data_IF_116334099342
#
_entry.id   IF_116334099342
#
_cell.length_a   1.000
_cell.length_b   1.000
_cell.length_c   1.000
_cell.angle_alpha   90.00
_cell.angle_beta   90.00
_cell.angle_gamma   90.00
#
_symmetry.space_group_name_H-M   'P 1'
#
loop_
_entity.id
_entity.type
_entity.pdbx_description
1 polymer ?
#
# COMPACT_ATOMS: atom_id res chain seq x y z
N UNK A 1 -31.46 -11.67 3.12
CA UNK A 1 -29.82 -12.07 4.08
C UNK A 1 -28.79 -11.12 3.25
N UNK A 2 -28.61 -10.35 4.27
CA UNK A 2 -27.44 -9.40 3.91
C UNK A 2 -26.24 -9.97 4.82
N UNK A 3 -25.42 -10.97 4.65
CA UNK A 3 -24.74 -11.43 5.59
C UNK A 3 -23.64 -10.55 5.54
N UNK A 4 -23.36 -10.65 7.01
CA UNK A 4 -22.81 -9.14 7.79
C UNK A 4 -21.21 -9.86 7.71
N UNK A 5 -20.89 -9.34 6.47
CA UNK A 5 -19.30 -9.62 5.85
C UNK A 5 -18.26 -8.59 6.84
N UNK A 6 -18.50 -7.72 7.76
CA UNK A 6 -17.60 -6.78 8.88
C UNK A 6 -17.16 -7.97 9.47
N UNK A 7 -15.89 -8.12 9.30
CA UNK A 7 -14.60 -9.09 10.43
C UNK A 7 -14.06 -9.68 9.23
N UNK A 8 -14.16 -10.29 8.21
CA UNK A 8 -13.78 -10.98 7.75
C UNK A 8 -12.54 -10.99 6.96
N UNK A 9 -11.14 -11.27 7.18
CA UNK A 9 -9.62 -10.35 6.72
C UNK A 9 -9.94 -10.99 5.47
N UNK A 10 -9.74 -10.36 4.46
CA UNK A 10 -9.72 -11.37 2.96
C UNK A 10 -8.11 -11.23 2.58
N UNK A 11 -8.23 -12.70 1.80
CA UNK A 11 -6.75 -12.70 1.82
C UNK A 11 -7.03 -13.25 0.20
N UNK A 12 -5.89 -12.83 -0.67
CA UNK A 12 -5.87 -13.04 -2.35
C UNK A 12 -4.82 -13.81 -2.41
N UNK A 13 -4.46 -14.70 -3.41
CA UNK A 13 -2.73 -15.39 -4.26
C UNK A 13 -2.73 -14.22 -4.95
N UNK A 14 -1.83 -13.66 -4.94
CA UNK A 14 -1.36 -12.61 -6.16
C UNK A 14 -0.54 -13.46 -7.80
N UNK A 15 -0.72 -13.25 -8.45
CA UNK A 15 0.24 -14.10 -9.49
C UNK A 15 1.63 -13.28 -9.87
N UNK A 16 1.56 -12.08 -9.37
CA UNK A 16 3.11 -11.00 -9.10
C UNK A 16 4.27 -11.94 -8.52
N UNK A 17 4.87 -11.44 -9.41
CA UNK A 17 6.36 -11.36 -8.47
C UNK A 17 6.91 -10.20 -7.54
N UNK A 18 6.98 -10.62 -6.59
CA UNK A 18 7.19 -9.93 -5.63
C UNK A 18 8.59 -9.97 -4.86
N UNK A 19 9.46 -8.72 -4.76
CA UNK A 19 10.51 -8.60 -4.03
C UNK A 19 11.02 -7.81 -2.79
N UNK A 20 11.72 -7.78 -1.94
CA UNK A 20 11.93 -7.17 -0.67
C UNK A 20 13.10 -6.94 -0.45
N UNK A 21 14.28 -5.45 -0.56
CA UNK A 21 15.29 -5.70 -0.37
C UNK A 21 16.21 -4.75 1.24
N UNK A 22 16.98 -5.24 1.88
CA UNK A 22 17.49 -4.48 3.58
C UNK A 22 18.77 -4.59 3.25
N UNK A 23 19.38 -3.67 3.44
CA UNK A 23 20.69 -3.10 2.89
C UNK A 23 21.57 -3.61 1.96
N UNK A 24 20.39 -3.33 0.70
CA UNK A 24 20.54 -3.72 -0.88
C UNK A 24 20.62 -5.08 -1.07
N UNK A 25 20.36 -6.05 0.09
CA UNK A 25 20.64 -7.73 0.21
C UNK A 25 18.79 -7.98 -0.15
N UNK A 26 18.74 -8.84 -1.02
CA UNK A 26 17.43 -9.82 -0.90
C UNK A 26 16.62 -10.23 0.14
N UNK A 27 15.46 -10.13 0.43
CA UNK A 27 15.17 -10.62 1.89
C UNK A 27 14.19 -11.83 1.67
N UNK A 28 13.97 -11.82 0.51
CA UNK A 28 12.57 -12.57 -0.26
C UNK A 28 12.17 -12.39 -1.38
N UNK A 29 11.80 -13.37 -2.01
CA UNK A 29 11.62 -13.62 -3.41
C UNK A 29 10.53 -14.36 -4.51
N UNK A 30 9.67 -14.28 -3.87
CA UNK A 30 8.40 -14.71 -4.21
C UNK A 30 7.25 -14.47 -5.29
N UNK A 31 6.49 -15.83 -6.12
CA UNK A 31 5.91 -15.71 -7.38
C UNK A 31 4.70 -16.20 -6.81
N UNK A 32 4.44 -16.19 -5.32
CA UNK A 32 3.47 -16.73 -4.58
C UNK A 32 2.58 -15.85 -3.78
N UNK A 33 2.84 -14.60 -3.51
CA UNK A 33 2.51 -13.77 -2.60
C UNK A 33 1.17 -14.06 -2.18
N UNK A 34 0.96 -13.84 -0.74
CA UNK A 34 -0.87 -13.27 -0.68
C UNK A 34 -0.89 -11.94 -0.42
N UNK A 35 -1.92 -11.28 -1.20
CA UNK A 35 -2.80 -10.24 -0.71
C UNK A 35 -3.83 -10.00 0.32
N UNK A 36 -3.01 -9.71 1.50
CA UNK A 36 -4.10 -9.53 2.88
C UNK A 36 -4.44 -8.28 3.11
N UNK A 37 -5.96 -8.17 3.25
CA UNK A 37 -6.79 -6.67 3.59
C UNK A 37 -6.81 -6.56 4.94
N UNK A 38 -5.94 -6.53 5.68
CA UNK A 38 -5.81 -5.81 7.23
C UNK A 38 -6.48 -4.90 7.63
N UNK A 39 -7.04 -4.01 6.37
CA UNK A 39 -7.89 -2.59 6.48
C UNK A 39 -8.64 -3.21 4.86
N UNK A 40 -9.79 -2.34 4.56
CA UNK A 40 -10.60 -2.24 3.89
C UNK A 40 -10.09 -1.70 2.65
N UNK A 41 -9.17 -0.71 2.60
CA UNK A 41 -8.72 0.33 1.42
C UNK A 41 -7.19 -0.40 0.37
N UNK A 42 -6.67 -1.28 1.06
CA UNK A 42 -5.85 -1.58 0.50
C UNK A 42 -5.02 -3.20 0.97
N UNK A 43 -4.41 -4.10 0.51
CA UNK A 43 -3.35 -5.27 0.85
C UNK A 43 -2.50 -4.95 1.16
N UNK A 44 -1.76 -5.67 2.03
CA UNK A 44 -0.69 -6.26 2.39
C UNK A 44 -0.28 -7.44 1.93
N UNK A 45 1.18 -7.44 1.58
CA UNK A 45 2.12 -8.50 0.96
C UNK A 45 2.13 -9.67 2.37
N UNK A 46 1.87 -11.10 2.51
CA UNK A 46 1.99 -11.83 2.62
C UNK A 46 2.92 -13.35 2.42
N UNK A 47 4.38 -13.18 2.82
CA UNK A 47 5.08 -14.03 1.53
C UNK A 47 4.99 -15.28 2.56
N UNK A 48 5.48 -16.47 1.67
CA UNK A 48 5.48 -17.81 2.22
C UNK A 48 7.00 -18.09 3.01
N UNK A 49 7.21 -18.61 4.15
CA UNK A 49 7.91 -18.44 4.97
C UNK A 49 9.47 -19.18 3.99
N UNK A 50 9.06 -20.49 3.54
CA UNK A 50 10.21 -20.81 2.36
C UNK A 50 10.87 -20.19 1.62
N UNK A 51 10.07 -19.13 0.75
CA UNK A 51 10.75 -18.31 -0.45
C UNK A 51 11.30 -16.63 0.71
N UNK A 52 11.58 -16.76 1.90
CA UNK A 52 12.13 -16.10 2.93
C UNK A 52 13.35 -16.25 2.49
N UNK A 53 14.78 -15.51 2.17
CA UNK A 53 16.18 -15.85 2.16
C UNK A 53 16.72 -15.12 3.12
N UNK A 54 16.46 -14.14 3.75
CA UNK A 54 17.14 -13.41 4.78
C UNK A 54 16.79 -14.01 6.18
N UNK A 55 17.81 -13.88 7.24
CA UNK A 55 17.26 -14.44 8.48
C UNK A 55 16.05 -13.88 9.41
N UNK A 56 15.51 -14.47 9.58
CA UNK A 56 14.57 -14.69 10.51
C UNK A 56 14.87 -14.86 12.26
N UNK A 57 14.96 -13.91 13.05
CA UNK A 57 15.70 -14.34 14.58
C UNK A 57 14.14 -14.15 15.44
N UNK A 58 13.78 -14.56 16.07
CA UNK A 58 12.25 -14.66 16.72
C UNK A 58 12.91 -13.73 17.62
N UNK A 59 12.04 -12.74 18.59
CA UNK A 59 11.99 -11.84 19.55
C UNK A 59 11.27 -12.26 20.60
N UNK A 60 10.90 -11.11 21.46
CA UNK A 60 10.53 -11.81 22.93
C UNK A 60 8.93 -10.52 22.54
N UNK A 61 8.66 -10.30 21.30
CA UNK A 61 7.54 -9.59 21.10
C UNK A 61 6.62 -10.24 20.68
N UNK A 62 5.31 -10.05 21.36
CA UNK A 62 4.06 -10.61 20.70
C UNK A 62 2.70 -9.48 20.70
N UNK A 63 2.19 -9.19 19.35
CA UNK A 63 0.86 -8.81 19.81
C UNK A 63 0.05 -9.35 19.20
N UNK A 64 -1.42 -8.97 19.26
CA UNK A 64 -2.72 -9.78 19.20
C UNK A 64 -3.47 -8.97 18.42
N UNK A 65 -3.99 -9.53 17.55
CA UNK A 65 -4.80 -8.89 16.00
C UNK A 65 -6.34 -9.93 16.68
N UNK A 66 -7.10 -9.24 16.43
CA UNK A 66 -8.73 -9.88 16.95
C UNK A 66 -9.08 -10.54 16.00
N UNK A 67 -8.21 -10.55 14.65
CA UNK A 67 -9.03 -11.65 13.43
C UNK A 67 -7.94 -12.25 12.93
N UNK A 68 -6.60 -11.86 13.30
CA UNK A 68 -5.27 -12.90 12.80
C UNK A 68 -4.69 -14.04 14.06
N UNK A 69 -5.08 -13.54 15.13
CA UNK A 69 -4.85 -14.00 16.88
C UNK A 69 -3.48 -13.76 17.00
N UNK A 70 -2.58 -14.10 17.56
CA UNK A 70 -1.51 -13.54 17.83
C UNK A 70 -0.42 -13.55 17.05
N UNK A 71 0.35 -12.65 16.94
CA UNK A 71 1.65 -12.41 15.92
C UNK A 71 3.16 -12.63 16.60
N UNK A 72 4.00 -13.91 16.59
CA UNK A 72 5.44 -13.65 16.47
C UNK A 72 5.90 -13.24 15.92
N UNK A 73 6.82 -12.07 16.64
CA UNK A 73 8.13 -11.07 15.66
C UNK A 73 9.57 -11.46 15.35
N UNK A 74 9.56 -10.99 14.79
CA UNK A 74 11.15 -11.49 14.22
C UNK A 74 11.77 -9.93 14.07
N UNK A 75 13.27 -10.29 14.16
CA UNK A 75 14.20 -9.32 13.66
C UNK A 75 14.96 -10.05 12.16
N UNK A 76 14.51 -9.12 11.23
CA UNK A 76 15.32 -9.55 9.93
C UNK A 76 16.54 -9.39 9.55
N UNK A 77 17.20 -10.07 9.44
CA UNK A 77 18.95 -10.15 9.03
C UNK A 77 19.28 -10.04 7.83
N UNK A 78 20.15 -9.32 7.47
CA UNK A 78 20.82 -9.77 6.35
C UNK A 78 22.67 -9.10 6.66
N UNK A 79 23.53 -9.41 5.60
CA UNK A 79 24.88 -9.12 5.92
C UNK A 79 25.10 -7.60 6.26
N UNK A 80 24.26 -6.63 5.36
CA UNK A 80 23.75 -5.45 5.34
C UNK A 80 23.82 -4.80 6.12
N UNK A 81 22.41 -5.25 7.15
CA UNK A 81 21.61 -4.77 7.51
C UNK A 81 20.31 -5.00 8.65
N UNK A 82 19.94 -4.99 9.55
CA UNK A 82 19.02 -5.58 10.59
C UNK A 82 17.99 -4.37 10.54
N UNK A 83 16.77 -5.21 11.05
CA UNK A 83 15.68 -4.35 10.95
C UNK A 83 14.82 -5.52 12.21
N UNK A 84 14.66 -4.48 13.60
CA UNK A 84 14.21 -5.50 14.64
C UNK A 84 12.68 -5.24 14.42
N UNK A 85 12.16 -6.83 15.01
CA UNK A 85 10.54 -6.46 14.81
C UNK A 85 9.57 -6.33 13.49
N UNK A 86 10.44 -6.35 12.58
CA UNK A 86 9.70 -6.12 10.82
C UNK A 86 9.55 -7.15 10.36
N UNK A 87 9.25 -7.98 11.03
CA UNK A 87 8.60 -9.18 10.28
C UNK A 87 7.76 -10.11 11.70
N UNK A 88 6.62 -10.73 11.16
CA UNK A 88 5.86 -11.22 12.01
C UNK A 88 5.09 -12.45 11.47
N UNK A 89 5.03 -13.37 12.17
CA UNK A 89 4.04 -14.64 11.69
C UNK A 89 3.07 -15.07 12.29
N UNK A 90 1.78 -15.48 11.86
CA UNK A 90 0.69 -15.88 12.75
C UNK A 90 0.27 -17.32 12.83
N UNK A 91 1.24 -18.12 13.41
CA UNK A 91 1.16 -19.81 13.69
C UNK A 91 -0.12 -20.00 14.10
N UNK A 92 -0.77 -19.72 14.86
CA UNK A 92 -2.09 -20.10 15.79
C UNK A 92 -3.57 -19.29 15.10
N UNK A 93 -3.33 -18.45 13.64
CA UNK A 93 -4.06 -17.94 13.40
C UNK A 93 -5.31 -18.64 13.05
N UNK A 94 -6.90 -17.91 13.26
CA UNK A 94 -7.62 -18.47 13.27
C UNK A 94 -8.33 -19.11 11.33
N UNK A 95 -7.36 -17.97 11.24
CA UNK A 95 -7.08 -17.82 9.18
C UNK A 95 -5.84 -19.34 8.95
N UNK A 96 -6.47 -20.10 8.28
CA UNK A 96 -5.19 -21.36 8.06
C UNK A 96 -4.71 -20.53 6.46
N UNK A 97 -4.96 -20.00 6.28
CA UNK A 97 -4.28 -19.63 4.72
C UNK A 97 -3.11 -18.46 5.48
N UNK A 98 -2.98 -18.07 6.00
CA UNK A 98 -1.70 -17.36 6.88
C UNK A 98 -0.88 -18.24 8.37
N UNK A 99 -1.36 -19.06 8.37
CA UNK A 99 -0.35 -19.63 9.18
C UNK A 99 1.35 -19.90 8.53
N UNK A 100 1.40 -20.01 7.34
CA UNK A 100 2.44 -20.39 6.59
C UNK A 100 3.57 -18.71 6.20
N UNK A 101 2.70 -17.90 6.58
CA UNK A 101 3.21 -16.68 5.52
C UNK A 101 3.94 -15.65 6.75
N UNK A 102 4.46 -15.11 6.37
CA UNK A 102 5.48 -13.78 6.87
C UNK A 102 5.16 -13.02 6.48
N UNK A 103 4.29 -11.47 7.22
CA UNK A 103 4.14 -10.39 7.07
C UNK A 103 5.43 -9.90 7.37
N UNK A 104 5.87 -8.84 6.39
CA UNK A 104 6.80 -7.72 6.66
C UNK A 104 6.66 -6.47 6.55
N UNK A 105 7.45 -5.67 7.79
CA UNK A 105 6.59 -4.17 7.97
C UNK A 105 7.60 -3.80 6.98
N UNK A 106 6.38 -2.51 5.97
CA UNK A 106 6.62 -2.07 4.73
C UNK A 106 7.90 -1.02 4.84
N UNK A 107 7.80 0.01 5.97
CA UNK A 107 8.54 1.07 5.92
C UNK A 107 10.18 0.85 6.30
N UNK A 108 9.71 -0.76 6.55
CA UNK A 108 11.91 -1.33 7.71
C UNK A 108 12.47 -1.97 6.10
N UNK A 109 11.89 -2.11 5.64
CA UNK A 109 12.75 -2.70 3.89
C UNK A 109 13.24 -1.48 3.49
N UNK A 110 14.15 -1.50 2.40
CA UNK A 110 14.95 -0.38 2.17
C UNK A 110 13.82 0.27 0.61
N UNK A 111 13.22 -1.53 0.14
CA UNK A 111 12.91 -1.27 -1.30
C UNK A 111 11.95 -2.78 -1.65
N UNK A 112 10.97 -2.46 -2.33
CA UNK A 112 10.13 -3.17 -2.67
C UNK A 112 9.65 -3.34 -4.49
N UNK A 113 9.48 -5.00 -5.03
CA UNK A 113 9.55 -4.47 -6.81
C UNK A 113 8.11 -5.40 -6.59
N UNK A 114 7.49 -5.54 -7.68
CA UNK A 114 5.94 -5.94 -8.50
C UNK A 114 6.97 -6.37 -9.80
N UNK A 115 7.30 -7.44 -9.88
CA UNK A 115 7.70 -7.75 -11.48
C UNK A 115 9.42 -7.43 -11.01
N UNK A 116 9.79 -6.41 -12.05
CA UNK A 116 11.06 -5.06 -12.28
C UNK A 116 10.43 -3.65 -11.85
N UNK A 117 9.14 -3.58 -11.79
CA UNK A 117 9.06 -2.53 -11.39
C UNK A 117 9.36 -2.08 -9.95
N UNK A 118 9.59 -1.00 -8.92
CA UNK A 118 9.57 -0.68 -7.56
C UNK A 118 8.17 -0.33 -7.52
N UNK A 119 7.83 -0.42 -6.30
CA UNK A 119 6.79 -0.04 -5.67
C UNK A 119 6.70 0.54 -4.44
N UNK A 120 6.22 1.71 -4.08
CA UNK A 120 6.04 2.80 -3.28
C UNK A 120 5.18 2.52 -1.89
N UNK A 121 4.99 3.08 -1.13
CA UNK A 121 4.37 3.19 0.06
C UNK A 121 3.25 1.95 0.70
N UNK A 122 3.00 0.99 -0.10
CA UNK A 122 2.38 -0.34 -0.15
C UNK A 122 1.83 -0.89 -1.86
N UNK A 123 1.45 -1.91 -1.40
CA UNK A 123 1.07 -2.84 -2.76
C UNK A 123 -0.42 -2.31 -3.09
N UNK A 124 0.16 -2.29 -4.52
CA UNK A 124 -1.42 -2.02 -5.23
C UNK A 124 -2.62 -3.18 -5.07
N UNK A 125 -3.40 -2.43 -4.55
CA UNK A 125 -5.09 -3.38 -4.55
C UNK A 125 -5.23 -3.54 -6.24
N UNK A 126 -5.47 -5.08 -6.75
CA UNK A 126 -5.79 -5.44 -8.42
C UNK A 126 -7.44 -4.73 -8.66
N UNK A 127 -8.50 -4.21 -7.08
CA UNK A 127 -9.66 -4.10 -7.70
C UNK A 127 -9.59 -2.43 -7.59
N UNK A 128 -8.73 -1.83 -7.35
CA UNK A 128 -8.01 -0.24 -7.05
C UNK A 128 -8.15 0.11 -9.01
N UNK A 129 -9.24 0.80 -9.47
CA UNK A 129 -9.31 1.42 -10.61
C UNK A 129 -9.20 2.70 -10.46
N UNK A 130 -8.51 3.35 -11.54
CA UNK A 130 -8.63 4.81 -11.79
C UNK A 130 -8.65 5.23 -12.74
N UNK A 131 -9.84 5.62 -13.02
CA UNK A 131 -9.92 6.50 -14.16
C UNK A 131 -10.15 7.72 -14.25
N UNK A 132 -9.47 8.42 -15.57
CA UNK A 132 -9.28 9.83 -15.75
C UNK A 132 -9.71 10.14 -17.24
N UNK A 133 -10.83 10.95 -16.99
CA UNK A 133 -11.72 11.20 -18.20
C UNK A 133 -11.53 12.74 -17.99
N UNK A 134 -11.59 12.98 -19.35
CA UNK A 134 -11.57 14.59 -19.47
C UNK A 134 -13.06 14.97 -19.84
N UNK A 135 -13.30 16.33 -19.28
CA UNK A 135 -14.80 16.78 -19.20
C UNK A 135 -15.10 18.05 -19.62
N UNK A 136 -16.17 18.40 -20.25
CA UNK A 136 -16.49 20.01 -20.24
C UNK A 136 -17.09 20.33 -18.96
N UNK A 137 -17.57 19.80 -18.18
CA UNK A 137 -17.93 20.18 -16.71
C UNK A 137 -17.70 21.95 -16.44
N UNK A 138 -18.19 23.04 -15.91
CA UNK A 138 -17.77 23.93 -15.38
C UNK A 138 -17.10 23.31 -14.17
N UNK A 139 -15.71 24.07 -13.51
CA UNK A 139 -15.35 23.37 -12.38
C UNK A 139 -14.97 24.68 -11.82
N UNK A 140 -15.23 25.47 -10.37
CA UNK A 140 -14.02 26.70 -10.09
C UNK A 140 -14.12 26.14 -8.78
N UNK A 141 -13.24 26.49 -8.25
CA UNK A 141 -12.46 26.11 -7.30
C UNK A 141 -12.40 27.49 -6.47
N UNK A 142 -12.85 27.74 -5.32
CA UNK A 142 -12.52 28.60 -4.48
C UNK A 142 -12.47 28.50 -2.75
N UNK A 143 -11.46 29.83 -2.35
CA UNK A 143 -10.79 30.22 -1.47
C UNK A 143 -11.41 31.30 -0.90
N UNK A 144 -12.17 31.16 0.40
CA UNK A 144 -12.48 32.58 1.21
C UNK A 144 -13.50 33.31 -0.32
N UNK A 145 -14.44 32.71 -0.73
CA UNK A 145 -15.09 33.08 -2.22
C UNK A 145 -14.51 33.83 -3.07
N UNK A 146 -13.24 33.87 -3.02
CA UNK A 146 -11.91 34.11 -4.17
C UNK A 146 -11.57 32.55 -5.12
N UNK A 147 -12.02 32.97 -6.48
CA UNK A 147 -11.59 31.75 -7.62
C UNK A 147 -10.05 31.73 -7.70
N UNK A 148 -9.66 30.35 -7.03
CA UNK A 148 -8.04 30.23 -7.32
C UNK A 148 -7.85 29.49 -8.83
N UNK A 149 -8.74 28.85 -8.69
CA UNK A 149 -8.94 28.51 -10.81
C UNK A 149 -10.91 28.41 -11.13
N UNK A 150 -10.53 28.62 -12.48
CA UNK A 150 -12.25 28.40 -13.08
C UNK A 150 -11.66 27.68 -14.40
N UNK A 151 -12.34 26.55 -14.35
CA UNK A 151 -12.04 25.94 -15.62
C UNK A 151 -13.05 24.86 -16.15
N UNK A 152 -13.62 25.02 -17.53
CA UNK A 152 -14.52 24.02 -18.24
C UNK A 152 -13.71 23.09 -19.25
N UNK A 153 -12.83 22.63 -18.65
CA UNK A 153 -11.98 21.42 -19.56
C UNK A 153 -11.10 20.85 -18.56
N UNK A 154 -11.90 20.28 -17.45
CA UNK A 154 -10.84 19.57 -16.25
C UNK A 154 -11.39 18.31 -16.89
N UNK A 155 -9.93 17.34 -16.14
CA UNK A 155 -10.33 16.04 -16.55
C UNK A 155 -10.08 15.35 -15.07
N UNK A 156 -11.27 14.54 -14.92
CA UNK A 156 -11.86 14.02 -13.75
C UNK A 156 -11.19 12.98 -13.30
N UNK A 157 -10.93 12.71 -12.46
CA UNK A 157 -10.40 11.75 -11.52
C UNK A 157 -11.33 10.89 -10.58
N UNK A 158 -11.35 9.37 -11.36
CA UNK A 158 -12.29 8.72 -10.16
C UNK A 158 -11.25 7.12 -9.81
N UNK A 159 -11.62 6.70 -8.44
CA UNK A 159 -10.63 6.17 -8.10
C UNK A 159 -11.51 5.22 -7.05
N UNK A 160 -11.29 4.28 -7.16
CA UNK A 160 -12.19 3.04 -6.22
C UNK A 160 -12.29 3.29 -4.73
N UNK A 161 -13.60 3.97 -4.57
CA UNK A 161 -13.21 4.37 -2.76
C UNK A 161 -13.40 5.40 -2.11
N UNK A 162 -12.77 6.60 -3.13
CA UNK A 162 -12.60 8.00 -2.53
C UNK A 162 -13.41 8.71 -3.82
N UNK A 163 -13.52 10.07 -2.94
CA UNK A 163 -14.23 10.91 -3.70
C UNK A 163 -13.54 11.58 -4.96
N UNK A 164 -14.64 11.72 -5.96
CA UNK A 164 -13.71 12.78 -7.17
C UNK A 164 -12.72 13.95 -7.02
N UNK A 165 -11.54 13.28 -7.67
CA UNK A 165 -10.57 14.59 -7.95
C UNK A 165 -10.43 15.30 -8.85
N UNK A 166 -10.49 16.37 -9.04
CA UNK A 166 -10.45 17.39 -10.19
C UNK A 166 -9.45 17.93 -10.52
N UNK A 167 -8.68 17.47 -11.70
CA UNK A 167 -7.13 18.04 -11.99
C UNK A 167 -7.68 19.41 -12.87
N UNK A 168 -7.57 19.89 -13.34
CA UNK A 168 -7.50 21.74 -13.93
C UNK A 168 -6.53 22.06 -14.83
N UNK A 169 -6.65 22.23 -15.91
CA UNK A 169 -4.97 22.73 -16.78
C UNK A 169 -4.56 23.99 -15.95
N UNK A 170 -3.17 23.66 -15.62
CA UNK A 170 -2.55 25.23 -14.78
C UNK A 170 -2.67 26.54 -15.33
N UNK A 171 -3.16 26.57 -16.84
CA UNK A 171 -3.83 27.70 -17.61
C UNK A 171 -4.45 28.40 -17.17
N UNK A 172 -5.96 27.48 -16.35
CA UNK A 172 -6.80 27.68 -15.97
C UNK A 172 -6.60 28.30 -14.30
N UNK A 173 -5.89 28.13 -14.10
CA UNK A 173 -5.32 28.55 -12.36
C UNK A 173 -5.00 29.58 -11.97
N UNK A 174 -5.25 30.16 -10.69
CA UNK A 174 -4.74 31.60 -10.78
C UNK A 174 -3.64 31.74 -9.83
N UNK A 175 -2.16 31.12 -10.57
CA UNK A 175 -1.16 30.91 -9.74
C UNK A 175 0.02 31.50 -9.25
N UNK A 176 -0.69 32.88 -9.18
CA UNK A 176 -0.01 34.41 -8.71
C UNK A 176 -0.55 34.31 -7.05
N UNK A 177 -1.83 33.90 -7.02
CA UNK A 177 -2.43 33.44 -5.80
C UNK A 177 -1.90 32.62 -4.92
N UNK A 178 -0.92 31.48 -5.39
CA UNK A 178 -0.40 30.13 -4.61
C UNK A 178 0.91 30.76 -4.66
N UNK A 179 1.30 29.72 -3.30
CA UNK A 179 2.83 30.04 -3.08
C UNK A 179 3.26 28.41 -2.74
N UNK A 180 4.28 27.58 -3.78
CA UNK A 180 4.89 26.79 -3.23
C UNK A 180 5.13 26.10 -1.60
N UNK A 181 4.86 25.02 -1.86
CA UNK A 181 5.08 24.35 -0.23
C UNK A 181 6.23 23.16 -0.55
N UNK A 182 6.99 22.89 0.64
CA UNK A 182 7.56 21.58 0.46
C UNK A 182 7.37 20.10 0.93
N UNK A 183 5.85 20.53 1.16
CA UNK A 183 4.79 19.26 1.37
C UNK A 183 4.37 18.61 0.21
N UNK A 184 5.14 17.17 0.25
CA UNK A 184 5.10 16.15 -0.47
C UNK A 184 4.20 15.16 0.11
N UNK A 185 3.87 14.02 -0.88
CA UNK A 185 3.00 12.85 -0.52
C UNK A 185 2.91 11.77 -1.77
N UNK A 186 3.45 10.60 -1.02
CA UNK A 186 3.22 9.50 -2.50
C UNK A 186 1.68 9.04 -2.03
N UNK A 187 2.14 8.31 -3.62
CA UNK A 187 1.24 7.43 -3.78
C UNK A 187 0.86 6.46 -4.58
N UNK A 188 0.72 5.28 -4.19
CA UNK A 188 1.26 4.19 -5.47
C UNK A 188 0.80 3.91 -6.60
N UNK A 189 -0.38 4.64 -7.18
CA UNK A 189 -1.24 4.80 -8.30
C UNK A 189 -0.87 6.11 -9.04
N UNK A 190 -0.32 6.98 -8.22
CA UNK A 190 0.35 8.69 -8.83
C UNK A 190 1.68 9.32 -8.68
N UNK A 191 2.05 8.84 -8.13
CA UNK A 191 3.74 9.50 -7.38
C UNK A 191 3.88 9.60 -6.41
N UNK A 192 4.60 10.67 -6.99
CA UNK A 192 5.17 11.93 -5.78
C UNK A 192 4.75 12.89 -6.53
#
# INVERSE_FOLDING_TARGET
MMSDHRGQVRVEQSPKRVRAYLGGELVFDTIRPSLVWEIPHYPAYYIPADDVVAKLDVTDTVTHSPSRGDAQHFTVRTSRGEAVDAAWRYPDSPLEALRDLVRFDWPAMDSWFEEDEEVIVHPRSPYSRVDTLASSRHVRVLIDGVAVADSTRPVLLFETGLPTRYYVPQTDVRTELLTPTDKETQCPYKGT
#
